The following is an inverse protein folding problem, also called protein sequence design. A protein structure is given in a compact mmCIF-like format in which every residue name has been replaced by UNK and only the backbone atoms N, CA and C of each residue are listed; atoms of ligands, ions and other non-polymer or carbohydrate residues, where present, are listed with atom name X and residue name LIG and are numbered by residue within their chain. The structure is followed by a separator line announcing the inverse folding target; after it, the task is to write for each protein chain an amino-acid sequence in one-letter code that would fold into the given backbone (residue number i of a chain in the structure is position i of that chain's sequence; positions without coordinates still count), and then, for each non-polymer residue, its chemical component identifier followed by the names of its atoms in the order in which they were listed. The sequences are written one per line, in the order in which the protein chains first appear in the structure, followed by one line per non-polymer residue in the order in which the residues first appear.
data_IF_297805712933
#
_entry.id   IF_297805712933
#
_cell.length_a   1.000
_cell.length_b   1.000
_cell.length_c   1.000
_cell.angle_alpha   90.00
_cell.angle_beta   90.00
_cell.angle_gamma   90.00
#
_symmetry.space_group_name_H-M   'P 1'
#
loop_
_entity.id
_entity.type
_entity.pdbx_description
1 polymer ?
#
# COMPACT_ATOMS: atom_id res chain seq x y z
N UNK A 1 3.75 -28.31 -14.58
CA UNK A 1 2.93 -28.66 -15.82
C UNK A 1 3.90 -29.81 -16.75
N UNK A 2 3.20 -31.03 -17.17
CA UNK A 2 3.31 -31.98 -17.44
C UNK A 2 3.61 -31.68 -19.42
N UNK A 3 4.60 -32.61 -19.85
CA UNK A 3 4.14 -32.03 -21.30
C UNK A 3 3.20 -32.22 -22.21
N UNK A 4 2.20 -33.46 -21.13
CA UNK A 4 0.80 -33.47 -21.76
C UNK A 4 -0.58 -32.36 -21.84
N UNK A 5 -0.20 -31.88 -20.72
CA UNK A 5 -0.76 -30.08 -20.27
C UNK A 5 -0.04 -28.90 -21.20
N UNK A 6 0.85 -29.34 -21.30
CA UNK A 6 1.31 -27.92 -22.20
C UNK A 6 1.17 -27.96 -23.70
N UNK A 7 0.75 -29.27 -24.23
CA UNK A 7 0.46 -29.38 -25.62
C UNK A 7 -0.79 -29.32 -25.41
N UNK A 8 -1.50 -29.76 -24.43
CA UNK A 8 -3.27 -29.63 -24.60
C UNK A 8 -3.44 -27.74 -24.47
N UNK A 9 -2.49 -27.12 -23.59
CA UNK A 9 -2.65 -25.23 -23.48
C UNK A 9 -2.40 -24.99 -24.81
N UNK A 10 -1.15 -25.34 -25.50
CA UNK A 10 -0.77 -25.15 -27.06
C UNK A 10 -2.10 -24.81 -27.95
N UNK A 11 -2.64 -25.89 -28.21
CA UNK A 11 -3.99 -26.27 -29.32
C UNK A 11 -4.86 -25.37 -28.17
N UNK A 12 -5.31 -25.12 -27.00
CA UNK A 12 -6.29 -24.31 -27.10
C UNK A 12 -5.65 -22.71 -26.79
N UNK A 13 -4.99 -22.62 -27.35
CA UNK A 13 -4.69 -21.00 -27.73
C UNK A 13 -4.07 -20.43 -28.87
N UNK A 14 -3.81 -21.62 -30.12
CA UNK A 14 -3.75 -21.68 -31.23
C UNK A 14 -4.09 -20.44 -31.98
N UNK A 15 -5.63 -20.57 -31.91
CA UNK A 15 -6.38 -19.13 -32.54
C UNK A 15 -6.74 -18.07 -31.80
N UNK A 16 -6.02 -18.06 -30.41
CA UNK A 16 -7.28 -17.45 -29.19
C UNK A 16 -6.35 -16.21 -29.10
N UNK A 17 -5.27 -15.50 -29.62
CA UNK A 17 -4.19 -15.10 -29.30
C UNK A 17 -4.06 -14.01 -30.32
N UNK A 18 -4.43 -13.74 -31.58
CA UNK A 18 -4.24 -12.86 -32.57
C UNK A 18 -5.16 -11.81 -32.56
N UNK A 19 -4.82 -10.43 -32.30
CA UNK A 19 -5.23 -9.28 -32.14
C UNK A 19 -5.17 -8.70 -30.61
N UNK A 20 -5.38 -9.16 -30.06
CA UNK A 20 -5.27 -9.31 -28.41
C UNK A 20 -4.15 -8.58 -27.75
N UNK A 21 -4.75 -7.29 -26.82
CA UNK A 21 -3.33 -6.99 -26.31
C UNK A 21 -2.52 -7.97 -25.37
N UNK A 22 -2.21 -7.29 -24.53
CA UNK A 22 -1.14 -8.00 -23.17
C UNK A 22 -1.71 -8.60 -22.05
N UNK A 23 -2.63 -7.52 -22.13
CA UNK A 23 -3.50 -7.73 -20.58
C UNK A 23 -4.85 -9.37 -21.23
N UNK A 24 -4.97 -9.17 -22.39
CA UNK A 24 -6.11 -10.18 -23.09
C UNK A 24 -5.32 -10.95 -23.41
N UNK A 25 -4.06 -11.57 -23.63
CA UNK A 25 -3.38 -12.49 -23.58
C UNK A 25 -2.99 -13.38 -22.50
N UNK A 26 -2.48 -12.43 -21.60
CA UNK A 26 -2.32 -12.98 -20.02
C UNK A 26 -3.72 -13.77 -19.30
N UNK A 27 -4.86 -13.15 -19.59
CA UNK A 27 -6.03 -13.57 -19.23
C UNK A 27 -6.28 -14.65 -19.89
N UNK A 28 -6.30 -15.01 -20.97
CA UNK A 28 -6.24 -15.91 -21.85
C UNK A 28 -5.49 -17.16 -21.72
N UNK A 29 -4.13 -17.13 -21.69
CA UNK A 29 -3.30 -17.94 -20.85
C UNK A 29 -3.70 -18.42 -19.61
N UNK A 30 -3.78 -17.44 -18.48
CA UNK A 30 -4.15 -17.55 -17.47
C UNK A 30 -5.33 -18.74 -17.06
N UNK A 31 -6.62 -18.53 -18.14
CA UNK A 31 -7.71 -19.04 -18.47
C UNK A 31 -7.09 -21.00 -18.29
N UNK A 32 -6.40 -20.98 -19.76
CA UNK A 32 -5.92 -22.68 -20.23
C UNK A 32 -5.35 -22.79 -19.33
N UNK A 33 -4.45 -22.97 -19.06
CA UNK A 33 -3.58 -23.42 -17.86
C UNK A 33 -3.91 -24.04 -16.79
N UNK A 34 -5.07 -22.56 -16.19
CA UNK A 34 -5.97 -23.33 -14.88
C UNK A 34 -6.41 -24.65 -15.21
N UNK A 35 -7.46 -24.25 -16.44
CA UNK A 35 -8.26 -25.16 -17.44
C UNK A 35 -7.86 -26.45 -17.38
N UNK A 36 -6.03 -26.49 -18.20
CA UNK A 36 -5.61 -28.17 -18.29
C UNK A 36 -4.72 -28.47 -17.18
N UNK A 37 -4.57 -27.48 -16.30
CA UNK A 37 -3.52 -27.94 -15.05
C UNK A 37 -4.22 -27.56 -14.01
N UNK A 38 -5.50 -27.92 -13.14
CA UNK A 38 -6.34 -27.22 -12.23
C UNK A 38 -5.63 -27.29 -11.15
N UNK A 39 -5.01 -28.78 -10.61
CA UNK A 39 -3.87 -29.26 -9.54
C UNK A 39 -2.86 -28.44 -9.53
N UNK A 40 -2.34 -27.93 -10.18
CA UNK A 40 -1.30 -27.45 -10.67
C UNK A 40 -1.46 -25.92 -10.25
N UNK A 41 -2.67 -25.56 -10.66
CA UNK A 41 -3.17 -24.17 -10.60
C UNK A 41 -3.23 -24.35 -9.11
N UNK A 42 -4.04 -24.54 -8.20
CA UNK A 42 -4.05 -25.14 -6.95
C UNK A 42 -2.90 -25.24 -5.96
N UNK A 43 -2.06 -26.14 -6.60
CA UNK A 43 -0.60 -25.44 -5.58
C UNK A 43 0.24 -24.54 -6.24
N UNK A 44 0.07 -23.98 -6.98
CA UNK A 44 1.06 -22.80 -7.58
C UNK A 44 -0.10 -21.37 -6.69
N UNK A 45 -1.13 -21.52 -6.41
CA UNK A 45 -2.28 -20.72 -5.41
C UNK A 45 -1.41 -20.64 -4.16
N UNK A 46 -1.59 -22.13 -3.70
CA UNK A 46 -0.84 -22.31 -2.26
C UNK A 46 0.54 -21.83 -1.66
N UNK A 47 0.60 -21.65 -2.80
CA UNK A 47 2.68 -21.87 -2.79
C UNK A 47 2.68 -19.86 -2.68
N UNK A 48 1.99 -19.58 -3.79
CA UNK A 48 2.52 -17.92 -3.61
C UNK A 48 1.61 -17.40 -2.10
N UNK A 49 0.76 -17.68 -1.90
CA UNK A 49 -0.30 -17.75 -0.39
C UNK A 49 0.75 -17.81 0.66
N UNK A 50 1.61 -18.45 0.30
CA UNK A 50 2.61 -18.58 1.29
C UNK A 50 4.06 -17.33 1.45
N UNK A 51 4.03 -17.32 0.53
CA UNK A 51 4.96 -15.86 0.21
C UNK A 51 4.16 -14.55 0.92
N UNK A 52 3.23 -14.57 0.89
CA UNK A 52 2.41 -13.27 1.61
C UNK A 52 3.40 -12.16 3.12
N UNK A 53 3.35 -10.90 2.33
CA UNK A 53 4.42 -10.46 3.72
C UNK A 53 3.84 -8.67 3.33
N UNK A 54 4.01 -8.12 4.79
CA UNK A 54 3.80 -6.60 4.42
C UNK A 54 5.59 -5.93 4.15
N UNK A 55 5.29 -4.94 3.23
CA UNK A 55 6.29 -4.47 2.88
C UNK A 55 6.50 -2.59 2.82
N UNK A 56 7.36 -2.03 3.70
CA UNK A 56 7.31 -0.92 4.06
C UNK A 56 8.78 -0.17 2.98
N UNK A 57 8.58 0.73 2.22
CA UNK A 57 9.39 1.54 1.51
C UNK A 57 9.65 2.87 1.81
N UNK A 58 10.28 3.34 2.24
CA UNK A 58 10.55 4.94 2.26
C UNK A 58 10.62 5.11 0.63
N UNK A 59 9.68 6.28 0.58
CA UNK A 59 9.60 7.00 -0.69
C UNK A 59 10.59 8.26 -1.15
N UNK A 60 9.91 9.48 -1.64
CA UNK A 60 10.80 10.66 -1.79
C UNK A 60 10.94 11.42 -0.31
N UNK A 61 10.81 12.21 -0.08
CA UNK A 61 11.22 13.20 0.61
C UNK A 61 10.01 13.42 1.52
N UNK A 62 9.76 13.06 2.97
CA UNK A 62 9.01 12.96 3.48
C UNK A 62 7.05 11.98 3.79
N UNK A 63 7.49 11.08 2.58
CA UNK A 63 6.74 10.14 2.40
C UNK A 63 6.89 8.49 2.06
N UNK A 64 5.90 7.15 2.55
CA UNK A 64 6.57 6.28 2.73
C UNK A 64 5.36 4.90 2.00
N UNK A 65 5.63 4.09 1.72
CA UNK A 65 4.54 3.69 1.28
C UNK A 65 4.77 1.94 2.06
N UNK A 66 3.60 1.31 2.44
CA UNK A 66 3.46 0.11 2.64
C UNK A 66 2.49 -0.84 1.76
N UNK A 67 2.83 -1.95 1.03
CA UNK A 67 2.09 -3.09 0.32
C UNK A 67 1.71 -4.40 1.60
N UNK A 68 0.64 -5.21 1.26
CA UNK A 68 0.39 -6.23 1.39
C UNK A 68 1.20 -7.11 0.17
N UNK A 69 1.86 -7.47 -0.06
CA UNK A 69 2.84 -8.67 -1.18
C UNK A 69 1.97 -10.19 -1.46
N UNK A 70 1.61 -10.96 -2.12
CA UNK A 70 1.04 -12.53 -2.08
C UNK A 70 0.13 -12.48 -1.17
N UNK A 71 -0.90 -11.30 -0.80
CA UNK A 71 -1.85 -11.85 0.25
C UNK A 71 -3.41 -12.22 -0.41
N UNK A 72 -4.24 -13.08 0.04
CA UNK A 72 -4.95 -13.98 -0.64
C UNK A 72 -5.97 -13.08 -1.06
N UNK A 73 -6.53 -13.42 -2.17
CA UNK A 73 -7.31 -12.40 -3.29
C UNK A 73 -8.57 -12.17 -2.67
N UNK A 74 -8.74 -13.04 -1.89
CA UNK A 74 -10.44 -12.96 -1.29
C UNK A 74 -10.63 -11.59 -0.24
N UNK A 75 -9.38 -11.95 0.37
CA UNK A 75 -9.05 -10.59 1.37
C UNK A 75 -8.63 -9.06 1.01
N UNK A 76 -7.84 -9.68 -0.04
CA UNK A 76 -6.94 -8.21 -0.49
C UNK A 76 -8.36 -7.44 -1.28
N UNK A 77 -9.52 -8.62 -2.06
CA UNK A 77 -10.25 -7.76 -2.64
C UNK A 77 -11.47 -7.45 -1.77
N UNK A 78 -11.36 -8.22 -0.41
CA UNK A 78 -12.46 -7.47 0.67
C UNK A 78 -12.43 -5.96 1.07
N UNK A 79 -10.83 -6.33 1.12
CA UNK A 79 -10.39 -4.64 2.23
C UNK A 79 -10.65 -3.53 1.28
N UNK A 80 -10.09 -4.54 -0.11
CA UNK A 80 -10.04 -2.77 -0.87
C UNK A 80 -11.49 -2.39 -0.97
N UNK A 81 -12.46 -3.49 -1.50
CA UNK A 81 -13.95 -2.98 -1.76
C UNK A 81 -14.25 -2.20 -0.02
N UNK A 82 -13.74 -2.92 1.02
CA UNK A 82 -14.21 -1.53 2.22
C UNK A 82 -13.42 -0.20 2.08
N UNK A 83 -12.12 -0.25 1.94
CA UNK A 83 -11.66 1.23 1.39
C UNK A 83 -12.94 1.88 0.40
N UNK A 84 -12.93 1.50 -0.64
CA UNK A 84 -13.29 2.48 -1.94
C UNK A 84 -14.81 2.68 -1.22
N UNK A 85 -15.89 1.72 -0.21
CA UNK A 85 -16.84 2.17 0.59
C UNK A 85 -16.50 3.39 1.13
N UNK A 86 -15.57 3.36 2.10
CA UNK A 86 -15.21 4.55 3.17
C UNK A 86 -15.04 5.87 2.17
N UNK A 87 -14.39 6.10 1.17
CA UNK A 87 -14.10 6.98 0.39
C UNK A 87 -14.88 7.78 -0.51
N UNK A 88 -15.81 6.78 -1.25
CA UNK A 88 -17.00 7.29 -1.81
C UNK A 88 -17.98 7.68 -1.14
N UNK A 89 -18.13 7.12 0.60
CA UNK A 89 -18.74 8.31 1.45
C UNK A 89 -18.68 9.48 1.85
N UNK A 90 -16.75 9.21 1.82
CA UNK A 90 -16.45 11.17 2.66
C UNK A 90 -16.80 12.23 1.00
N UNK A 91 -16.41 11.26 -0.10
CA UNK A 91 -16.43 11.79 -1.73
C UNK A 91 -17.80 13.18 -1.75
N UNK A 92 -18.90 13.38 -0.87
CA UNK A 92 -19.88 13.76 -0.56
C UNK A 92 -19.84 15.45 -0.56
N UNK A 93 -20.48 16.47 -0.90
CA UNK A 93 -20.53 17.56 -0.33
C UNK A 93 -19.45 18.99 -0.54
N UNK A 94 -19.18 18.66 -1.60
CA UNK A 94 -17.66 19.52 -2.02
C UNK A 94 -16.36 19.42 -1.51
N UNK A 95 -16.69 18.10 -1.31
CA UNK A 95 -14.88 17.27 -1.10
C UNK A 95 -14.48 17.48 -2.20
N UNK A 96 -13.22 18.25 -2.05
CA UNK A 96 -11.85 18.35 -3.39
C UNK A 96 -10.81 17.77 -3.50
N UNK A 97 -10.58 16.52 -2.25
CA UNK A 97 -9.50 15.79 -2.64
C UNK A 97 -10.02 14.47 -3.60
N UNK A 98 -8.78 13.77 -4.37
CA UNK A 98 -9.38 12.89 -5.17
C UNK A 98 -9.93 11.98 -4.77
N UNK A 99 -10.41 10.48 -5.60
CA UNK A 99 -10.87 9.80 -4.69
C UNK A 99 -9.77 8.35 -4.01
N UNK A 100 -8.58 8.84 -4.96
CA UNK A 100 -7.08 8.07 -4.20
C UNK A 100 -6.61 8.78 -3.17
N UNK A 101 -6.78 9.97 -2.81
CA UNK A 101 -6.80 10.50 -1.75
C UNK A 101 -7.57 10.34 -0.55
N UNK A 102 -8.73 10.05 -0.44
CA UNK A 102 -9.32 9.83 0.32
C UNK A 102 -9.61 7.81 0.38
N UNK A 103 -9.23 7.43 -0.22
CA UNK A 103 -9.39 5.92 -0.21
C UNK A 103 -7.32 5.86 0.27
N UNK A 104 -6.09 6.39 0.46
CA UNK A 104 -4.80 6.48 1.08
C UNK A 104 -5.44 7.35 2.45
N UNK A 105 -6.25 7.56 2.49
CA UNK A 105 -6.60 8.47 3.98
C UNK A 105 -7.25 7.36 5.06
N UNK A 106 -8.44 6.72 4.08
CA UNK A 106 -9.13 5.65 4.81
C UNK A 106 -8.42 4.04 5.06
N UNK A 107 -7.54 3.97 4.05
CA UNK A 107 -6.66 2.68 4.41
C UNK A 107 -5.53 3.05 5.65
N UNK A 108 -5.36 4.20 5.83
CA UNK A 108 -4.41 4.66 7.27
C UNK A 108 -5.00 4.36 7.99
N UNK A 109 -5.98 5.30 8.08
CA UNK A 109 -6.98 4.97 9.33
C UNK A 109 -7.35 4.01 10.11
N UNK A 110 -7.63 2.75 9.02
CA UNK A 110 -7.81 1.52 8.88
C UNK A 110 -7.30 0.87 9.36
N UNK A 111 -5.81 0.84 9.06
CA UNK A 111 -4.59 0.35 9.94
C UNK A 111 -4.18 1.11 11.05
N UNK A 112 -4.47 2.11 11.76
CA UNK A 112 -4.13 2.71 12.80
C UNK A 112 -4.98 2.30 14.12
N UNK A 113 -6.35 2.35 13.41
CA UNK A 113 -7.44 2.44 14.11
C UNK A 113 -8.31 0.69 14.22
N UNK A 114 -8.15 -0.40 13.43
CA UNK A 114 -8.68 -0.80 13.31
C UNK A 114 -10.35 -1.31 12.63
N UNK A 115 -11.31 0.10 12.90
CA UNK A 115 -12.12 0.22 13.18
C UNK A 115 -12.81 1.85 12.03
N UNK A 116 -12.03 2.30 11.98
CA UNK A 116 -11.77 3.78 11.31
C UNK A 116 -12.30 4.52 12.30
N UNK A 117 -10.94 5.84 12.52
CA UNK A 117 -11.25 6.70 13.52
C UNK A 117 -10.37 7.03 14.32
N UNK A 118 -10.05 7.66 15.35
CA UNK A 118 -8.82 7.84 16.43
C UNK A 118 -7.68 6.74 16.29
N UNK A 119 -6.09 6.74 15.99
CA UNK A 119 -5.78 5.61 15.48
C UNK A 119 -5.49 5.45 16.70
N UNK A 120 -4.20 3.96 16.92
CA UNK A 120 -3.27 3.83 17.71
C UNK A 120 -2.16 5.16 17.64
N UNK A 121 -1.94 5.05 18.82
CA UNK A 121 -0.80 6.21 19.57
C UNK A 121 0.61 5.16 18.72
N UNK A 122 1.49 6.29 18.08
CA UNK A 122 2.90 5.61 17.82
C UNK A 122 3.75 6.25 18.33
N UNK A 123 4.90 6.02 18.86
CA UNK A 123 5.73 6.81 19.21
C UNK A 123 6.95 7.20 18.10
N UNK A 124 7.20 8.28 17.87
CA UNK A 124 8.65 8.20 16.72
C UNK A 124 9.30 9.06 17.17
N UNK A 125 10.73 9.12 16.78
CA UNK A 125 11.86 9.89 17.82
C UNK A 125 11.92 10.80 16.25
N UNK A 126 12.33 12.09 16.68
CA UNK A 126 12.55 13.14 15.55
C UNK A 126 13.45 13.97 16.16
N UNK A 127 14.51 14.25 15.16
CA UNK A 127 15.62 15.13 15.92
C UNK A 127 15.57 16.14 14.93
N UNK A 128 15.49 17.54 15.63
CA UNK A 128 15.98 18.77 15.00
C UNK A 128 16.53 19.70 15.94
N UNK A 129 17.31 20.99 15.51
CA UNK A 129 18.01 21.67 16.30
C UNK A 129 16.62 22.58 16.99
N UNK A 130 16.65 23.24 17.80
CA UNK A 130 15.41 24.19 18.47
C UNK A 130 15.33 25.97 17.68
N UNK A 131 16.23 26.08 16.72
CA UNK A 131 15.95 27.03 15.65
C UNK A 131 15.34 26.68 14.62
N UNK A 132 15.15 25.50 14.29
CA UNK A 132 14.41 24.62 12.99
C UNK A 132 12.98 24.54 13.75
N UNK A 133 12.99 23.80 14.95
CA UNK A 133 11.90 23.96 15.61
C UNK A 133 10.92 25.16 16.00
N UNK A 134 11.71 26.36 16.05
CA UNK A 134 11.15 27.70 15.96
C UNK A 134 10.81 28.12 14.77
N UNK A 135 10.89 27.67 14.15
CA UNK A 135 10.97 28.40 12.17
C UNK A 135 12.31 29.83 12.18
N UNK A 136 13.30 29.74 13.36
CA UNK A 136 14.60 30.66 12.89
C UNK A 136 15.24 29.74 11.97
N UNK A 137 15.23 28.92 11.64
CA UNK A 137 16.69 28.66 10.08
C UNK A 137 15.59 27.14 9.94
N UNK A 138 15.99 27.14 9.25
CA UNK A 138 15.80 25.57 7.97
C UNK A 138 16.16 24.43 7.49
N UNK A 139 17.30 24.17 8.13
CA UNK A 139 17.72 23.33 8.61
C UNK A 139 16.95 21.67 8.75
N UNK A 140 17.56 20.64 8.15
CA UNK A 140 16.23 19.56 7.97
C UNK A 140 15.92 18.74 9.53
N UNK A 141 15.14 17.97 9.65
CA UNK A 141 14.89 17.32 10.93
C UNK A 141 15.37 15.94 10.37
N UNK A 142 15.38 15.03 11.20
CA UNK A 142 15.30 13.29 10.69
C UNK A 142 14.73 12.73 11.90
N UNK A 143 13.53 11.74 10.96
CA UNK A 143 12.67 10.85 11.56
C UNK A 143 13.27 9.59 11.34
N UNK A 144 13.45 9.35 12.90
CA UNK A 144 14.03 8.11 12.97
C UNK A 144 13.13 6.85 12.35
N UNK A 145 14.43 5.55 11.51
CA UNK A 145 13.87 4.70 10.52
C UNK A 145 13.44 5.19 9.40
N UNK A 146 12.93 6.42 9.35
CA UNK A 146 12.76 7.21 7.86
C UNK A 146 14.22 7.68 7.38
N UNK A 147 14.78 8.84 8.21
CA UNK A 147 15.82 9.15 7.95
C UNK A 147 15.60 11.04 7.64
N UNK A 148 16.61 11.64 6.78
CA UNK A 148 16.03 13.37 6.90
C UNK A 148 14.25 13.67 6.34
N UNK A 149 13.94 14.41 7.09
CA UNK A 149 13.24 15.32 6.07
C UNK A 149 13.11 16.81 6.46
N UNK A 150 12.28 17.26 5.61
CA UNK A 150 11.93 18.86 5.18
C UNK A 150 11.86 19.54 6.46
N UNK A 151 12.05 21.03 6.86
CA UNK A 151 11.86 21.59 8.08
C UNK A 151 10.25 21.74 8.33
N UNK A 152 9.74 22.20 7.69
CA UNK A 152 8.48 22.32 7.11
C UNK A 152 7.03 21.18 7.96
N UNK A 153 7.95 19.61 7.31
CA UNK A 153 6.97 18.79 7.82
C UNK A 153 7.59 18.32 9.66
N UNK A 154 8.56 18.62 9.68
CA UNK A 154 9.41 18.30 11.15
C UNK A 154 8.83 19.38 11.89
N UNK A 155 8.35 20.34 12.03
CA UNK A 155 7.50 21.02 13.07
C UNK A 155 6.02 20.88 12.36
N UNK A 156 5.47 20.07 11.28
CA UNK A 156 4.21 19.70 11.39
C UNK A 156 3.87 18.60 12.07
N UNK A 157 4.88 17.96 11.76
CA UNK A 157 4.52 17.02 13.19
C UNK A 157 4.84 16.73 14.39
N UNK A 158 5.57 17.82 14.87
CA UNK A 158 6.35 18.36 16.32
C UNK A 158 4.69 18.72 16.97
N UNK A 159 3.90 19.82 16.03
CA UNK A 159 3.30 20.72 16.64
C UNK A 159 1.30 19.98 16.02
N UNK A 160 1.35 18.93 15.43
CA UNK A 160 0.09 18.14 15.25
C UNK A 160 -0.59 18.25 15.84
N UNK A 161 -1.85 18.58 16.41
CA UNK A 161 -3.00 18.29 17.54
C UNK A 161 -3.06 16.92 17.91
N UNK A 162 -2.69 15.81 17.16
CA UNK A 162 -2.93 14.72 17.25
C UNK A 162 -1.83 14.12 17.72
N UNK A 163 -0.32 14.97 18.43
CA UNK A 163 0.28 14.54 18.53
C UNK A 163 0.99 14.66 19.97
N UNK A 164 1.76 13.98 20.95
CA UNK A 164 1.95 14.42 22.14
C UNK A 164 3.79 14.60 22.44
N UNK A 165 4.02 15.55 22.17
CA UNK A 165 5.59 15.93 22.10
C UNK A 165 6.12 15.96 23.39
N UNK A 166 7.25 14.93 23.52
CA UNK A 166 8.31 14.79 24.25
C UNK A 166 9.24 15.15 24.39
N UNK A 167 9.36 16.49 25.03
CA UNK A 167 11.08 16.87 24.05
C UNK A 167 11.85 16.86 25.46
N UNK A 168 13.39 16.02 24.98
CA UNK A 168 14.75 16.18 25.57
C UNK A 168 15.53 17.72 24.98
N UNK A 169 16.11 18.15 25.68
CA UNK A 169 16.89 19.56 25.70
C UNK A 169 18.21 18.69 26.11
N UNK A 170 19.19 19.05 25.22
CA UNK A 170 20.63 19.03 25.56
C UNK A 170 21.95 20.46 25.57
N UNK A 171 22.48 20.59 26.24
CA UNK A 171 22.92 21.78 26.51
C UNK A 171 24.10 21.51 25.57
#
# INVERSE_FOLDING_TARGET
MSDDNALAADALLEDRLAGKNTAQIRRAVNRVATTVDPEGASRRAEHNRAGRRLRMRHGGTGVASIEIEDGPVEKVAAAYTRIDRGARALKAGGETRTLDQLRADVALDLLLSGQGGAGERSEVFLYMDLATYLGLNEDPGELAGHGSIPAPLARKIASSADTVLRRIITD
#
